data_IF_087840082284
#
_entry.id   IF_087840082284
#
_cell.length_a   1.000
_cell.length_b   1.000
_cell.length_c   1.000
_cell.angle_alpha   90.00
_cell.angle_beta   90.00
_cell.angle_gamma   90.00
#
_symmetry.space_group_name_H-M   'P 1'
#
loop_
_entity.id
_entity.type
_entity.pdbx_description
1 polymer ?
#
# COMPACT_ATOMS: atom_id res chain seq x y z
N UNK A 1 -26.38 -24.84 6.97
CA UNK A 1 -25.94 -23.81 7.81
C UNK A 1 -24.70 -24.68 8.52
N UNK A 2 -24.83 -25.63 9.41
CA UNK A 2 -23.70 -25.88 10.31
C UNK A 2 -22.45 -26.85 9.58
N UNK A 3 -22.92 -27.31 8.14
CA UNK A 3 -21.69 -28.07 7.35
C UNK A 3 -21.14 -27.07 6.61
N UNK A 4 -21.19 -25.76 6.24
CA UNK A 4 -20.32 -24.70 5.83
C UNK A 4 -19.81 -24.11 6.52
N UNK A 5 -19.75 -24.33 8.12
CA UNK A 5 -18.64 -23.54 8.54
C UNK A 5 -17.59 -24.41 9.06
N UNK A 6 -17.59 -26.01 8.90
CA UNK A 6 -16.81 -27.36 9.30
C UNK A 6 -15.74 -27.11 8.11
N UNK A 7 -16.12 -26.70 6.68
CA UNK A 7 -15.49 -26.53 5.54
C UNK A 7 -14.49 -25.18 5.75
N UNK A 8 -15.15 -24.32 6.31
CA UNK A 8 -14.06 -23.22 5.98
C UNK A 8 -13.00 -23.36 7.61
N UNK A 9 -13.26 -23.62 8.26
CA UNK A 9 -12.27 -24.10 10.30
C UNK A 9 -11.30 -25.54 9.02
N UNK A 10 -11.74 -26.13 8.53
CA UNK A 10 -10.93 -27.43 8.47
C UNK A 10 -9.90 -26.55 6.96
N UNK A 11 -10.33 -26.07 5.99
CA UNK A 11 -9.39 -24.90 4.67
C UNK A 11 -8.49 -24.23 5.46
N UNK A 12 -8.61 -23.29 6.55
CA UNK A 12 -7.97 -22.50 7.14
C UNK A 12 -7.01 -23.04 8.03
N UNK A 13 -7.41 -24.51 8.63
CA UNK A 13 -6.54 -25.11 9.47
C UNK A 13 -5.67 -26.15 8.62
N UNK A 14 -5.84 -26.65 7.23
CA UNK A 14 -5.34 -27.06 6.44
C UNK A 14 -4.05 -25.94 5.79
N UNK A 15 -4.44 -25.11 6.02
CA UNK A 15 -3.48 -23.62 4.95
C UNK A 15 -2.44 -23.16 6.53
N UNK A 16 -3.16 -23.30 7.60
CA UNK A 16 -2.01 -22.74 8.88
C UNK A 16 -1.65 -23.82 8.95
N UNK A 17 -1.73 -25.06 8.99
CA UNK A 17 -1.17 -26.25 8.91
C UNK A 17 0.37 -26.90 7.82
N UNK A 18 0.19 -25.93 7.10
CA UNK A 18 1.00 -25.91 5.51
C UNK A 18 1.81 -24.84 5.58
N UNK A 19 1.07 -23.59 6.12
CA UNK A 19 2.33 -22.25 6.77
C UNK A 19 3.23 -22.67 7.60
N UNK A 20 2.65 -23.67 8.77
CA UNK A 20 3.05 -23.94 9.84
C UNK A 20 4.55 -25.02 9.05
N UNK A 21 4.12 -26.04 8.42
CA UNK A 21 5.10 -26.89 7.99
C UNK A 21 6.41 -26.00 7.09
N UNK A 22 5.82 -25.15 6.28
CA UNK A 22 6.95 -24.28 5.14
C UNK A 22 7.94 -23.24 6.64
N UNK A 23 7.16 -22.76 7.54
CA UNK A 23 7.62 -22.01 8.35
C UNK A 23 8.84 -23.16 9.55
N UNK A 24 8.42 -24.43 9.86
CA UNK A 24 8.77 -25.13 10.44
C UNK A 24 10.26 -25.86 9.70
N UNK A 25 9.99 -26.02 8.17
CA UNK A 25 11.19 -26.82 8.07
C UNK A 25 12.30 -25.23 7.68
N UNK A 26 11.82 -23.55 7.37
CA UNK A 26 13.20 -22.87 7.38
C UNK A 26 12.90 -22.83 8.42
N UNK A 27 12.63 -22.68 9.58
CA UNK A 27 13.13 -22.47 11.08
C UNK A 27 14.33 -23.78 11.43
N UNK A 28 13.92 -25.03 11.26
CA UNK A 28 14.79 -26.19 10.89
C UNK A 28 16.28 -25.71 10.23
N UNK A 29 16.14 -25.19 9.26
CA UNK A 29 16.83 -24.98 8.47
C UNK A 29 17.94 -24.16 8.85
N UNK A 30 17.38 -22.78 9.90
CA UNK A 30 17.50 -21.73 9.91
C UNK A 30 18.53 -22.45 11.30
N UNK A 31 17.97 -23.12 12.36
CA UNK A 31 18.71 -24.06 13.37
C UNK A 31 20.07 -24.70 12.80
N UNK A 32 19.87 -25.56 11.81
CA UNK A 32 20.78 -26.32 11.18
C UNK A 32 21.82 -25.38 10.49
N UNK A 33 21.71 -23.81 10.08
CA UNK A 33 22.62 -23.14 9.26
C UNK A 33 23.21 -22.57 10.88
N UNK A 34 22.73 -22.24 11.85
CA UNK A 34 23.65 -21.83 12.67
C UNK A 34 24.85 -22.21 12.98
N UNK A 35 25.02 -23.70 12.55
CA UNK A 35 25.82 -24.61 12.70
C UNK A 35 27.06 -24.77 11.29
N UNK A 36 26.34 -24.16 10.19
CA UNK A 36 26.85 -24.06 8.91
C UNK A 36 26.93 -22.58 8.78
N UNK A 37 28.28 -21.72 7.91
CA UNK A 37 27.82 -20.39 7.87
C UNK A 37 27.33 -20.50 6.13
N UNK A 38 27.06 -19.66 6.02
CA UNK A 38 26.55 -18.57 4.67
C UNK A 38 26.02 -19.59 3.63
N UNK A 39 26.88 -19.93 2.98
CA UNK A 39 26.94 -20.34 1.43
C UNK A 39 25.83 -22.10 1.74
N UNK A 40 26.50 -23.02 2.80
CA UNK A 40 25.68 -24.17 2.63
C UNK A 40 24.25 -23.66 3.53
N UNK A 41 23.86 -22.94 4.27
CA UNK A 41 22.90 -22.56 4.44
C UNK A 41 21.76 -22.40 3.63
N UNK A 42 22.20 -21.58 2.38
CA UNK A 42 21.82 -21.22 1.17
C UNK A 42 21.49 -22.00 0.46
N UNK A 43 22.22 -22.94 0.23
CA UNK A 43 22.30 -24.25 -0.53
C UNK A 43 20.66 -25.38 -0.32
N UNK A 44 20.77 -25.63 1.37
CA UNK A 44 19.82 -26.00 1.96
C UNK A 44 17.74 -25.21 1.75
N UNK A 45 18.49 -24.31 2.06
CA UNK A 45 17.01 -23.09 1.90
C UNK A 45 17.04 -23.27 0.42
N UNK A 46 17.47 -22.95 -0.49
CA UNK A 46 16.87 -23.01 -2.28
C UNK A 46 15.91 -24.81 -2.37
N UNK A 47 17.05 -25.57 -1.66
CA UNK A 47 16.45 -26.48 -2.40
C UNK A 47 15.26 -26.97 -1.56
N UNK A 48 14.63 -26.86 -0.35
CA UNK A 48 14.12 -26.44 0.23
C UNK A 48 12.76 -25.96 -0.36
N UNK A 49 12.65 -24.51 -0.76
CA UNK A 49 12.04 -23.79 -1.57
C UNK A 49 11.84 -24.10 -2.94
N UNK A 50 12.59 -25.02 -3.93
CA UNK A 50 12.18 -25.60 -4.94
C UNK A 50 11.50 -27.19 -4.43
N UNK A 51 10.87 -27.18 -3.42
CA UNK A 51 9.83 -28.76 -3.10
C UNK A 51 8.49 -27.85 -2.69
N UNK A 52 8.84 -26.45 -2.04
CA UNK A 52 7.08 -25.56 -1.56
C UNK A 52 6.07 -25.72 -2.42
N UNK A 53 5.11 -25.83 -2.51
CA UNK A 53 3.66 -25.59 -2.84
C UNK A 53 2.75 -24.53 -2.54
N UNK A 54 2.98 -23.50 -1.75
CA UNK A 54 2.75 -22.36 -1.24
C UNK A 54 2.44 -21.18 -2.07
N UNK A 55 3.55 -21.17 -2.78
CA UNK A 55 4.48 -19.91 -3.07
C UNK A 55 4.79 -19.88 -5.01
N UNK A 56 3.65 -19.71 -5.51
CA UNK A 56 4.36 -19.70 -7.19
C UNK A 56 5.28 -19.52 -7.58
N UNK A 57 6.22 -20.26 -8.21
CA UNK A 57 7.25 -19.48 -8.64
C UNK A 57 8.87 -20.17 -7.95
N UNK A 58 9.87 -19.73 -8.37
CA UNK A 58 10.82 -19.96 -7.35
C UNK A 58 11.65 -19.01 -6.80
N UNK A 59 12.21 -19.47 -5.47
CA UNK A 59 12.56 -18.55 -4.77
C UNK A 59 14.42 -18.97 -4.40
N UNK A 60 15.05 -18.09 -4.20
CA UNK A 60 16.75 -18.21 -4.74
C UNK A 60 17.37 -17.27 -3.34
N UNK A 61 18.05 -17.76 -2.60
CA UNK A 61 19.12 -16.91 -1.70
C UNK A 61 20.47 -17.06 -2.02
N UNK A 62 21.66 -16.26 -1.95
CA UNK A 62 22.65 -16.45 -2.48
C UNK A 62 23.32 -16.70 -1.10
N UNK A 63 23.13 -16.31 -0.10
CA UNK A 63 23.81 -16.49 1.19
C UNK A 63 22.73 -16.08 2.50
N UNK A 64 22.81 -16.83 3.79
CA UNK A 64 21.74 -16.75 4.68
C UNK A 64 22.60 -17.51 5.67
N UNK A 65 22.86 -16.21 7.02
CA UNK A 65 23.71 -16.87 8.10
C UNK A 65 22.72 -16.39 9.40
N UNK A 66 22.34 -17.01 10.95
CA UNK A 66 22.05 -16.83 11.24
C UNK A 66 22.54 -17.12 12.76
N UNK A 67 22.12 -16.06 13.51
CA UNK A 67 22.37 -16.26 15.19
C UNK A 67 21.71 -17.27 16.20
N UNK A 68 22.53 -17.13 17.46
CA UNK A 68 21.48 -17.72 18.44
C UNK A 68 20.43 -17.06 19.09
N UNK A 69 20.34 -15.50 18.63
CA UNK A 69 19.38 -15.00 18.71
C UNK A 69 17.88 -14.66 18.29
N UNK A 70 18.11 -15.78 17.10
CA UNK A 70 17.21 -16.08 15.79
C UNK A 70 17.09 -14.57 15.12
N UNK A 71 18.06 -13.68 14.82
CA UNK A 71 18.65 -13.02 13.97
C UNK A 71 19.28 -13.69 12.43
N UNK A 72 18.22 -13.68 11.36
CA UNK A 72 18.65 -14.24 10.01
C UNK A 72 18.70 -13.00 9.66
N UNK A 73 19.94 -13.01 8.29
CA UNK A 73 20.60 -12.06 7.16
C UNK A 73 20.74 -12.93 6.49
N UNK A 74 20.10 -12.62 4.96
CA UNK A 74 20.24 -13.22 4.17
C UNK A 74 20.77 -12.32 2.93
N UNK A 75 21.71 -12.57 1.71
CA UNK A 75 21.88 -11.56 0.28
C UNK A 75 21.35 -12.21 -0.65
N UNK A 76 21.17 -11.42 -1.34
CA UNK A 76 20.50 -11.69 -3.10
C UNK A 76 19.14 -12.54 -3.05
N UNK A 77 18.26 -12.20 -2.56
CA UNK A 77 17.26 -12.77 -2.51
C UNK A 77 16.50 -12.80 -3.88
N UNK A 78 15.71 -13.69 -4.17
CA UNK A 78 15.11 -13.30 -5.57
C UNK A 78 13.90 -14.54 -5.64
N UNK A 79 12.61 -13.98 -5.83
CA UNK A 79 12.00 -14.84 -6.20
C UNK A 79 10.69 -14.15 -7.43
N UNK A 80 11.08 -15.19 -8.46
CA UNK A 80 10.17 -15.16 -9.54
C UNK A 80 8.93 -15.86 -10.00
N UNK A 81 8.41 -15.29 -10.53
CA UNK A 81 6.78 -16.02 -10.80
C UNK A 81 7.12 -17.07 -11.90
N UNK A 82 6.02 -18.08 -12.28
CA UNK A 82 6.18 -19.37 -12.59
C UNK A 82 6.51 -19.10 -14.22
N UNK A 83 6.52 -17.83 -15.05
CA UNK A 83 6.99 -17.49 -16.34
C UNK A 83 8.16 -17.02 -16.17
N UNK A 84 8.76 -16.84 -15.18
CA UNK A 84 10.00 -16.16 -14.65
C UNK A 84 10.54 -14.87 -14.47
N UNK A 85 8.80 -14.35 -14.54
CA UNK A 85 9.34 -13.00 -14.25
C UNK A 85 9.50 -12.50 -13.02
N UNK A 86 10.42 -11.71 -12.60
CA UNK A 86 10.97 -11.33 -10.71
C UNK A 86 9.62 -10.81 -10.53
N UNK A 87 9.59 -10.83 -8.96
CA UNK A 87 8.25 -10.54 -8.06
C UNK A 87 9.18 -10.10 -7.21
N UNK A 88 10.28 -10.63 -6.61
CA UNK A 88 10.90 -9.63 -5.89
C UNK A 88 12.50 -9.91 -5.96
N UNK A 89 13.25 -9.16 -5.27
CA UNK A 89 14.49 -8.86 -5.24
C UNK A 89 15.05 -8.13 -4.61
N UNK A 90 15.85 -8.58 -3.51
CA UNK A 90 16.34 -8.14 -2.26
C UNK A 90 17.70 -8.36 -2.18
N UNK A 91 18.10 -7.14 -2.36
CA UNK A 91 20.14 -7.07 -2.88
C UNK A 91 19.88 -7.92 -1.02
N UNK A 92 20.01 -7.32 -0.03
CA UNK A 92 19.92 -7.28 1.46
C UNK A 92 19.04 -7.47 2.34
N UNK A 93 18.76 -8.35 3.75
CA UNK A 93 17.83 -7.60 4.28
C UNK A 93 18.32 -9.11 5.97
N UNK A 94 16.82 -9.05 6.55
CA UNK A 94 17.11 -9.47 7.74
C UNK A 94 15.53 -10.21 8.15
N UNK A 95 15.37 -11.08 9.10
CA UNK A 95 14.48 -11.54 9.41
C UNK A 95 14.74 -12.11 11.07
N UNK A 96 14.14 -11.77 12.01
CA UNK A 96 13.91 -11.81 13.52
C UNK A 96 13.20 -12.97 14.01
N UNK A 97 13.96 -13.99 14.16
CA UNK A 97 12.81 -14.86 14.93
C UNK A 97 12.56 -15.30 16.35
N UNK A 98 11.73 -15.42 17.17
CA UNK A 98 11.98 -16.41 18.10
C UNK A 98 12.49 -17.88 18.47
N UNK A 99 13.85 -17.98 18.63
CA UNK A 99 14.01 -19.60 18.94
C UNK A 99 13.73 -20.39 20.12
N UNK A 100 13.13 -19.31 21.05
CA UNK A 100 12.17 -20.25 21.96
C UNK A 100 11.17 -20.62 21.51
N UNK A 101 10.42 -19.88 20.61
CA UNK A 101 9.03 -20.63 20.35
C UNK A 101 9.17 -21.99 20.24
N UNK A 102 10.13 -22.20 19.15
CA UNK A 102 10.56 -23.58 18.63
C UNK A 102 11.28 -24.63 19.64
N UNK A 103 11.78 -24.00 20.65
CA UNK A 103 12.48 -24.82 21.45
C UNK A 103 11.85 -25.78 22.63
N UNK A 104 11.01 -24.74 22.88
CA UNK A 104 10.05 -25.14 24.07
C UNK A 104 8.88 -25.64 23.56
N UNK A 105 8.18 -25.36 22.14
CA UNK A 105 6.92 -25.86 21.93
C UNK A 105 6.99 -26.73 20.74
N UNK A 106 7.90 -26.85 19.91
CA UNK A 106 7.98 -28.00 18.67
C UNK A 106 7.14 -27.20 17.74
N UNK A 107 6.85 -26.39 17.87
CA UNK A 107 5.79 -25.75 16.67
C UNK A 107 5.75 -24.28 16.32
N UNK A 108 5.80 -24.09 14.88
CA UNK A 108 5.92 -22.34 14.36
C UNK A 108 4.57 -21.59 15.11
N UNK A 109 5.07 -21.09 16.03
CA UNK A 109 3.68 -20.09 15.89
C UNK A 109 3.08 -18.76 15.08
N UNK A 110 2.25 -17.99 14.94
CA UNK A 110 2.31 -16.71 14.46
C UNK A 110 3.40 -15.67 15.11
N UNK A 111 3.92 -15.73 16.47
CA UNK A 111 4.20 -14.83 17.23
C UNK A 111 6.26 -15.30 16.75
N UNK A 112 6.19 -16.46 16.16
CA UNK A 112 8.13 -16.76 15.93
C UNK A 112 8.41 -15.76 14.81
N UNK A 113 7.64 -14.96 14.05
CA UNK A 113 8.55 -13.91 13.30
C UNK A 113 8.03 -12.79 13.94
N UNK A 114 9.22 -11.92 14.22
CA UNK A 114 9.13 -10.48 14.62
C UNK A 114 9.50 -9.69 14.17
N UNK A 115 10.16 -10.14 13.27
CA UNK A 115 10.72 -8.87 12.26
C UNK A 115 11.03 -9.34 11.26
N UNK A 116 11.00 -8.51 10.09
CA UNK A 116 11.29 -8.28 8.74
C UNK A 116 11.96 -6.78 8.01
N UNK A 117 13.18 -6.82 7.83
CA UNK A 117 13.93 -5.91 7.15
C UNK A 117 14.49 -6.07 5.82
N UNK A 118 13.75 -5.38 5.05
CA UNK A 118 14.45 -5.51 3.68
C UNK A 118 15.11 -3.82 3.28
N UNK A 119 16.59 -4.48 2.39
CA UNK A 119 16.78 -3.25 2.22
C UNK A 119 17.04 -2.84 0.72
N UNK A 120 17.01 -1.68 -0.05
CA UNK A 120 17.44 -1.40 -1.52
C UNK A 120 16.29 -2.62 -2.50
N UNK A 121 15.16 -3.26 -1.76
CA UNK A 121 14.37 -4.29 -2.84
C UNK A 121 13.54 -3.90 -3.64
N UNK A 122 13.69 -4.70 -4.69
CA UNK A 122 12.42 -4.22 -5.50
C UNK A 122 11.61 -4.85 -5.81
N UNK A 123 10.09 -5.35 -5.23
CA UNK A 123 8.47 -5.72 -5.51
C UNK A 123 7.99 -5.29 -6.65
N UNK A 124 7.84 -6.26 -8.00
CA UNK A 124 7.19 -6.03 -8.73
C UNK A 124 5.96 -6.75 -8.55
N UNK A 125 4.66 -6.27 -8.70
CA UNK A 125 3.79 -7.07 -8.78
C UNK A 125 2.63 -6.92 -9.73
N UNK A 126 2.02 -8.19 -10.31
CA UNK A 126 1.20 -8.12 -11.61
C UNK A 126 -0.30 -8.18 -10.69
N UNK A 127 -1.74 -7.37 -11.40
CA UNK A 127 -2.65 -7.86 -10.51
C UNK A 127 -3.48 -8.03 -11.93
N UNK A 128 -4.31 -8.92 -11.70
CA UNK A 128 -5.55 -9.33 -12.75
C UNK A 128 -6.90 -8.16 -12.63
N UNK A 129 -7.58 -8.26 -13.58
CA UNK A 129 -8.96 -7.60 -13.63
C UNK A 129 -9.91 -7.26 -12.38
N UNK A 130 -9.95 -8.19 -11.46
CA UNK A 130 -10.01 -8.62 -10.00
C UNK A 130 -8.94 -7.94 -9.11
N UNK A 131 -7.91 -7.05 -9.31
CA UNK A 131 -7.38 -6.86 -8.20
C UNK A 131 -6.86 -7.65 -7.68
N UNK A 132 -6.86 -8.97 -7.94
CA UNK A 132 -5.94 -10.27 -7.39
C UNK A 132 -4.58 -10.20 -7.67
N UNK A 133 -3.30 -10.41 -6.74
CA UNK A 133 -2.00 -10.21 -6.88
C UNK A 133 -1.94 -12.11 -7.75
N UNK A 134 -1.78 -12.04 -8.52
CA UNK A 134 -0.49 -13.13 -9.29
C UNK A 134 -0.02 -14.37 -9.00
N UNK A 135 0.80 -14.09 -8.02
CA UNK A 135 1.74 -14.38 -7.21
C UNK A 135 1.41 -15.65 -6.58
N UNK A 136 0.03 -15.19 -5.71
CA UNK A 136 0.13 -16.16 -4.46
C UNK A 136 -1.10 -17.40 -5.23
N UNK A 137 -0.94 -18.17 -4.61
CA UNK A 137 -1.44 -19.62 -5.71
C UNK A 137 -3.15 -19.51 -4.84
N UNK A 138 -4.17 -19.20 -5.37
CA UNK A 138 -5.00 -19.27 -4.82
C UNK A 138 -6.30 -20.53 -5.07
N UNK A 139 -5.44 -21.28 -4.36
CA UNK A 139 -6.52 -22.67 -4.09
C UNK A 139 -7.62 -22.52 -3.94
N UNK A 140 -8.23 -21.41 -3.74
CA UNK A 140 -9.87 -21.11 -3.19
C UNK A 140 -10.44 -21.61 -4.46
N UNK A 141 -11.64 -22.55 -4.04
CA UNK A 141 -12.62 -23.51 -4.56
C UNK A 141 -13.16 -22.66 -6.11
N UNK A 142 -13.52 -22.68 -7.32
CA UNK A 142 -14.31 -21.64 -7.96
C UNK A 142 -15.30 -21.38 -7.18
N UNK A 143 -16.18 -21.86 -6.63
CA UNK A 143 -17.46 -22.05 -5.89
C UNK A 143 -18.12 -20.31 -5.45
N UNK A 144 -16.46 -19.45 -4.70
CA UNK A 144 -17.21 -17.92 -4.22
C UNK A 144 -16.66 -16.84 -5.08
N UNK A 145 -17.05 -16.92 -6.55
CA UNK A 145 -17.57 -15.97 -6.63
C UNK A 145 -18.83 -14.69 -6.28
N UNK A 146 -18.90 -14.99 -5.37
CA UNK A 146 -19.89 -13.50 -5.00
C UNK A 146 -18.99 -12.53 -4.77
N UNK A 147 -19.06 -11.12 -4.97
CA UNK A 147 -18.71 -10.24 -4.65
C UNK A 147 -19.19 -9.64 -3.52
N UNK A 148 -17.43 -10.21 -2.62
CA UNK A 148 -17.98 -9.83 -1.32
C UNK A 148 -17.30 -7.90 -1.07
N UNK A 149 -18.22 -7.47 -0.63
CA UNK A 149 -17.70 -6.30 -0.19
C UNK A 149 -16.43 -6.26 1.00
N UNK A 150 -15.69 -4.72 0.58
CA UNK A 150 -14.37 -4.85 1.60
C UNK A 150 -14.67 -5.33 2.85
N UNK A 151 -15.82 -5.26 3.74
CA UNK A 151 -16.14 -5.13 5.18
C UNK A 151 -16.20 -6.75 5.28
N UNK A 152 -16.94 -7.55 4.00
CA UNK A 152 -16.87 -9.06 4.54
C UNK A 152 -15.23 -9.67 4.75
N UNK A 153 -14.77 -9.32 3.53
CA UNK A 153 -13.06 -9.27 3.15
C UNK A 153 -12.89 -9.16 4.31
N UNK A 154 -12.74 -7.56 5.15
CA UNK A 154 -12.01 -7.58 6.45
C UNK A 154 -12.52 -8.03 7.88
N UNK A 155 -13.93 -8.52 7.71
CA UNK A 155 -14.46 -9.68 8.46
C UNK A 155 -13.54 -11.07 8.52
N UNK A 156 -13.62 -11.77 7.54
CA UNK A 156 -12.79 -12.79 7.12
C UNK A 156 -11.75 -12.77 7.57
N UNK A 157 -10.99 -11.86 7.15
CA UNK A 157 -9.45 -11.74 7.71
C UNK A 157 -9.15 -11.94 9.32
N UNK A 158 -10.48 -12.30 10.39
CA UNK A 158 -11.10 -12.47 11.66
C UNK A 158 -9.24 -12.56 12.30
N UNK A 159 -8.17 -11.80 12.82
CA UNK A 159 -7.39 -12.03 13.54
C UNK A 159 -6.80 -12.30 14.93
N UNK A 160 -8.56 -12.39 15.25
CA UNK A 160 -8.90 -12.40 16.85
C UNK A 160 -8.21 -13.58 17.23
N UNK A 161 -8.31 -14.60 16.68
CA UNK A 161 -7.66 -16.14 17.13
C UNK A 161 -6.06 -16.12 16.88
N UNK A 162 -5.32 -15.00 16.13
CA UNK A 162 -4.38 -15.32 15.69
C UNK A 162 -3.45 -14.15 16.32
N UNK A 163 -2.25 -14.25 17.33
CA UNK A 163 -1.43 -13.70 17.87
C UNK A 163 -0.66 -13.10 17.02
N UNK A 164 -0.45 -12.12 16.23
CA UNK A 164 0.56 -11.73 15.36
C UNK A 164 1.41 -10.70 16.47
N UNK A 165 2.88 -10.99 16.49
CA UNK A 165 3.62 -8.90 16.73
C UNK A 165 4.78 -9.21 15.77
N UNK A 166 4.49 -7.87 14.66
CA UNK A 166 5.35 -8.00 13.58
C UNK A 166 5.61 -6.72 13.26
N UNK A 167 7.29 -6.55 13.05
CA UNK A 167 7.59 -5.27 12.66
C UNK A 167 8.20 -5.42 11.24
N UNK A 168 7.76 -5.03 9.96
CA UNK A 168 8.51 -4.49 8.97
C UNK A 168 9.12 -3.49 8.82
N UNK A 169 10.24 -3.22 8.38
CA UNK A 169 11.11 -2.18 8.07
C UNK A 169 11.57 -2.30 6.97
N UNK A 170 11.15 -1.21 5.69
CA UNK A 170 11.57 -1.41 4.09
C UNK A 170 12.59 -0.32 4.36
N UNK A 171 14.14 -0.42 3.51
CA UNK A 171 14.65 0.60 3.46
C UNK A 171 15.32 0.88 2.33
N UNK A 172 14.50 2.26 1.57
CA UNK A 172 14.95 2.46 -0.16
C UNK A 172 14.30 1.93 -1.07
N UNK A 173 13.64 0.94 -0.90
CA UNK A 173 12.47 0.03 -1.62
C UNK A 173 11.89 0.51 -2.73
N UNK A 174 11.69 0.05 -4.26
CA UNK A 174 11.19 0.42 -5.20
C UNK A 174 9.91 -0.57 -5.20
N UNK A 175 8.85 -0.52 -5.48
CA UNK A 175 7.53 -0.72 -5.86
C UNK A 175 6.94 -0.66 -7.07
N UNK A 176 6.71 -1.74 -7.45
CA UNK A 176 6.14 -1.86 -9.21
C UNK A 176 4.99 -2.75 -9.05
N UNK A 177 3.51 -1.99 -9.48
CA UNK A 177 2.31 -2.50 -10.01
C UNK A 177 1.84 -2.47 -11.13
N UNK A 178 1.69 -3.65 -11.53
CA UNK A 178 1.28 -3.58 -12.90
C UNK A 178 -0.92 -4.29 -13.39
N UNK A 179 -1.59 -3.79 -13.66
CA UNK A 179 -2.36 -3.69 -13.89
C UNK A 179 -2.92 -3.41 -15.47
N UNK A 180 -3.46 -4.38 -15.84
CA UNK A 180 -3.62 -4.25 -17.68
C UNK A 180 -2.54 -3.51 -17.85
N UNK A 181 -2.55 -2.33 -19.01
CA UNK A 181 -1.49 -1.64 -19.81
C UNK A 181 -1.20 -0.55 -18.86
N UNK A 182 -1.53 -0.34 -17.46
CA UNK A 182 -1.22 0.35 -16.26
C UNK A 182 -0.13 -0.39 -15.61
N UNK A 183 1.35 1.00 -15.72
CA UNK A 183 2.26 0.50 -15.08
C UNK A 183 2.40 1.91 -13.72
N UNK A 184 2.31 1.49 -12.10
CA UNK A 184 2.55 2.75 -11.54
C UNK A 184 4.25 1.87 -10.48
N UNK A 185 5.05 2.92 -10.77
CA UNK A 185 6.23 3.00 -9.95
C UNK A 185 6.33 3.97 -8.61
N UNK A 186 6.66 3.39 -7.42
CA UNK A 186 6.67 3.99 -6.35
C UNK A 186 8.50 4.09 -5.81
N UNK A 187 9.33 4.96 -6.26
CA UNK A 187 10.80 4.86 -5.53
C UNK A 187 10.93 5.25 -4.16
N UNK A 188 12.38 5.07 -3.68
CA UNK A 188 12.61 5.50 -2.32
C UNK A 188 11.80 5.23 -1.27
N UNK A 189 11.19 3.84 -1.32
CA UNK A 189 10.07 3.51 -0.24
C UNK A 189 10.92 3.70 1.15
N UNK A 190 10.64 3.61 2.01
CA UNK A 190 11.13 3.52 3.36
C UNK A 190 9.82 3.46 4.46
N UNK A 191 9.65 2.43 4.77
CA UNK A 191 8.65 2.10 5.91
C UNK A 191 8.81 1.16 7.46
N UNK A 192 8.02 1.80 8.42
CA UNK A 192 8.52 1.50 9.49
C UNK A 192 6.70 0.58 10.05
N UNK A 193 6.53 -0.52 9.59
CA UNK A 193 5.06 -1.03 10.15
C UNK A 193 4.93 -1.75 11.73
N UNK A 194 4.30 -1.83 12.59
CA UNK A 194 4.18 -2.44 13.33
C UNK A 194 2.49 -2.94 13.54
N UNK A 195 2.82 -4.03 13.68
CA UNK A 195 1.37 -5.34 13.59
C UNK A 195 1.25 -6.22 14.56
N UNK A 196 0.65 -5.80 15.77
CA UNK A 196 -0.11 -6.31 16.88
C UNK A 196 -1.26 -6.72 16.79
N UNK A 197 -2.08 -7.28 16.75
CA UNK A 197 -3.01 -8.43 16.27
C UNK A 197 -3.87 -8.16 17.47
N UNK A 198 -5.20 -7.44 17.10
CA UNK A 198 -5.76 -7.13 18.25
C UNK A 198 -5.97 -5.97 18.62
N UNK A 199 -4.91 -5.20 18.92
CA UNK A 199 -4.08 -4.37 19.29
C UNK A 199 -4.37 -3.11 18.29
N UNK A 200 -3.14 -2.78 17.27
CA UNK A 200 -3.14 -2.26 16.46
C UNK A 200 -2.01 -2.14 15.59
N UNK A 201 -2.24 -1.57 14.56
CA UNK A 201 -1.03 -1.36 13.18
C UNK A 201 -0.37 -0.34 13.11
N UNK A 202 0.87 0.32 13.68
CA UNK A 202 1.56 1.64 13.42
C UNK A 202 1.89 1.84 12.39
N UNK A 203 2.02 2.54 11.11
CA UNK A 203 2.38 2.73 9.86
C UNK A 203 3.24 4.07 9.98
N UNK A 204 4.67 4.22 9.70
CA UNK A 204 5.08 4.86 9.10
C UNK A 204 5.74 4.88 7.86
N UNK A 205 5.74 5.70 6.93
CA UNK A 205 5.59 5.05 5.67
C UNK A 205 5.98 6.43 4.97
N UNK A 206 7.29 6.59 3.94
CA UNK A 206 7.42 8.02 3.57
C UNK A 206 8.14 7.09 1.59
N UNK A 207 7.56 7.71 0.95
CA UNK A 207 8.17 7.52 -0.59
C UNK A 207 8.57 8.78 -1.56
N UNK A 208 10.01 8.09 -1.84
CA UNK A 208 10.07 9.69 -3.06
C UNK A 208 8.91 9.43 -4.62
N UNK A 209 9.31 10.02 -5.43
CA UNK A 209 8.23 10.22 -6.55
C UNK A 209 7.82 9.01 -7.22
N UNK A 210 6.99 8.80 -7.46
CA UNK A 210 5.99 7.99 -7.97
C UNK A 210 5.79 8.43 -9.64
N UNK A 211 5.81 7.61 -11.04
CA UNK A 211 5.78 7.86 -12.15
C UNK A 211 5.02 6.64 -12.40
N UNK A 212 5.12 6.50 -14.45
CA UNK A 212 3.47 5.29 -14.79
C UNK A 212 2.74 6.48 -14.87
N UNK A 213 1.31 5.49 -14.74
CA UNK A 213 0.03 5.88 -14.84
C UNK A 213 -0.71 7.37 -13.79
N UNK A 214 0.33 6.94 -12.59
CA UNK A 214 0.41 7.97 -11.39
C UNK A 214 1.27 8.73 -11.78
N UNK A 215 1.67 10.10 -11.40
CA UNK A 215 2.80 10.93 -11.38
C UNK A 215 2.60 11.99 -10.13
N UNK A 216 3.76 12.08 -9.25
CA UNK A 216 3.76 12.70 -8.16
C UNK A 216 5.30 12.92 -7.23
N UNK A 217 5.23 13.42 -6.58
CA UNK A 217 6.69 13.71 -5.87
C UNK A 217 6.65 12.91 -4.30
N UNK A 218 6.17 12.31 -4.15
CA UNK A 218 5.74 11.15 -3.57
C UNK A 218 4.71 11.22 -2.24
N UNK A 219 4.70 10.21 -1.41
CA UNK A 219 3.28 9.99 -0.08
C UNK A 219 4.24 9.80 0.70
N UNK A 220 3.40 10.67 2.25
CA UNK A 220 3.89 10.04 3.57
C UNK A 220 2.73 9.75 4.17
N UNK A 221 2.79 8.53 4.82
CA UNK A 221 1.54 8.23 5.78
C UNK A 221 2.24 7.78 7.13
N UNK A 222 1.85 8.48 7.98
CA UNK A 222 1.79 8.39 9.73
C UNK A 222 0.56 8.11 10.37
N UNK A 223 0.37 7.38 11.31
CA UNK A 223 -0.62 6.90 12.37
C UNK A 223 -0.28 5.70 12.81
N UNK A 224 -2.02 5.57 12.97
CA UNK A 224 -2.33 3.98 13.74
C UNK A 224 -3.33 3.49 12.90
N UNK A 225 -3.88 2.06 13.21
CA UNK A 225 -4.95 1.43 12.89
C UNK A 225 -5.56 1.09 14.35
N UNK A 226 -6.72 1.00 14.69
CA UNK A 226 -7.12 0.44 15.88
C UNK A 226 -7.56 -0.79 15.38
N UNK A 227 -6.90 -2.02 16.02
CA UNK A 227 -7.22 -2.88 15.61
C UNK A 227 -8.43 -3.77 16.66
N UNK A 228 -9.07 -3.70 17.64
CA UNK A 228 -9.39 -4.10 18.77
C UNK A 228 -10.84 -4.08 18.63
N UNK A 229 -11.84 -3.29 17.64
CA UNK A 229 -12.75 -2.82 17.23
C UNK A 229 -13.14 -4.21 16.07
N UNK A 230 -14.14 -4.28 16.26
CA UNK A 230 -14.43 -5.40 14.75
C UNK A 230 -14.51 -4.72 13.75
N UNK A 231 -14.67 -3.45 13.25
CA UNK A 231 -14.54 -2.95 12.11
C UNK A 231 -13.05 -2.44 12.50
N UNK A 232 -12.22 -2.49 11.65
CA UNK A 232 -10.51 -1.10 12.38
C UNK A 232 -11.08 0.13 12.10
N UNK A 233 -10.00 1.01 13.20
CA UNK A 233 -10.41 2.26 13.01
C UNK A 233 -9.13 3.12 11.99
N UNK A 234 -9.13 3.69 11.57
CA UNK A 234 -7.88 4.28 10.93
C UNK A 234 -7.79 5.82 12.12
N UNK A 235 -6.38 6.61 11.75
CA UNK A 235 -6.19 7.70 12.54
C UNK A 235 -5.16 8.09 11.50
N UNK A 236 -4.90 8.20 10.23
CA UNK A 236 -3.44 8.11 9.67
C UNK A 236 -3.30 9.42 9.10
N UNK A 237 -2.33 10.51 9.46
CA UNK A 237 -1.71 11.85 7.95
C UNK A 237 -1.38 11.10 6.84
N UNK A 238 -2.15 11.44 6.02
CA UNK A 238 -1.98 11.12 4.52
C UNK A 238 -1.49 12.28 3.95
N UNK A 239 -0.10 12.72 3.36
CA UNK A 239 -0.18 13.86 2.51
C UNK A 239 0.55 13.20 1.20
N UNK A 240 0.30 13.66 0.10
CA UNK A 240 0.32 13.46 -1.07
C UNK A 240 1.12 14.84 -1.57
N UNK A 241 2.52 14.77 -2.07
CA UNK A 241 3.11 15.65 -2.62
C UNK A 241 3.05 15.78 -4.12
N UNK A 242 2.96 16.83 -4.80
CA UNK A 242 2.67 17.44 -6.18
C UNK A 242 2.20 16.49 -6.68
N UNK A 243 1.16 15.94 -6.64
CA UNK A 243 -0.06 14.62 -7.28
C UNK A 243 -0.26 15.50 -8.63
N UNK A 244 0.21 14.80 -10.05
CA UNK A 244 -0.97 15.43 -11.19
C UNK A 244 -2.17 14.72 -10.90
N UNK A 245 -3.21 15.71 -11.02
CA UNK A 245 -5.05 15.01 -10.58
C UNK A 245 -4.88 14.20 -11.39
N UNK A 246 -4.61 14.69 -13.15
CA UNK A 246 -5.36 14.24 -13.98
C UNK A 246 -4.74 12.20 -13.94
N UNK A 247 -3.64 12.63 -13.80
CA UNK A 247 -3.24 10.92 -14.14
C UNK A 247 -4.28 9.74 -12.53
N UNK A 248 -4.51 10.61 -11.61
CA UNK A 248 -5.09 10.04 -10.66
C UNK A 248 -6.43 9.71 -10.97
N UNK A 249 -7.19 10.55 -11.65
CA UNK A 249 -8.27 10.72 -12.53
C UNK A 249 -9.48 11.80 -12.07
N UNK A 250 -9.01 12.91 -11.32
CA UNK A 250 -9.39 14.02 -10.91
C UNK A 250 -8.98 15.04 -12.28
N UNK A 251 -10.15 14.64 -13.26
CA UNK A 251 -10.41 15.58 -14.44
C UNK A 251 -9.05 15.74 -15.10
N UNK A 252 -9.49 15.18 -16.71
CA UNK A 252 -8.82 15.57 -17.97
C UNK A 252 -7.71 16.35 -18.08
N UNK A 253 -7.67 17.40 -17.37
CA UNK A 253 -7.50 18.89 -17.94
C UNK A 253 -6.90 19.55 -16.95
N UNK A 254 -6.32 19.06 -15.95
CA UNK A 254 -5.69 19.44 -14.77
C UNK A 254 -4.43 18.90 -14.27
N UNK A 255 -3.55 19.59 -14.63
CA UNK A 255 -1.81 18.85 -15.14
C UNK A 255 -1.08 19.37 -14.16
N UNK A 256 -1.81 20.42 -13.46
CA UNK A 256 -0.24 21.22 -12.45
C UNK A 256 -0.71 20.56 -11.43
N UNK A 257 0.72 20.36 -10.65
CA UNK A 257 0.76 19.22 -9.37
C UNK A 257 0.15 19.75 -8.32
N UNK A 258 -0.79 19.25 -7.24
CA UNK A 258 -1.26 19.49 -6.24
C UNK A 258 -0.73 19.02 -5.18
N UNK A 259 -0.86 19.31 -4.06
CA UNK A 259 -0.11 18.65 -2.70
C UNK A 259 -1.54 18.79 -1.84
N UNK A 260 -1.60 17.96 -0.88
CA UNK A 260 -2.70 17.40 -0.27
C UNK A 260 -2.19 17.10 1.15
N UNK A 261 -2.91 17.36 2.23
CA UNK A 261 -1.91 17.24 3.50
C UNK A 261 -3.32 17.07 4.32
N UNK A 262 -3.73 15.70 4.42
CA UNK A 262 -4.80 14.92 4.92
C UNK A 262 -4.66 14.09 6.41
N UNK A 263 -5.48 14.69 7.24
CA UNK A 263 -6.05 13.81 8.59
C UNK A 263 -7.24 12.80 8.10
N UNK A 264 -7.09 11.40 8.13
CA UNK A 264 -7.40 10.13 7.60
C UNK A 264 -8.10 9.44 8.71
N UNK A 265 -9.37 9.36 9.29
CA UNK A 265 -10.22 8.83 10.58
C UNK A 265 -11.43 7.79 10.57
N UNK A 266 -11.70 7.23 11.50
CA UNK A 266 -12.89 5.88 11.04
C UNK A 266 -12.76 4.83 10.61
N UNK A 267 -13.94 4.21 10.17
CA UNK A 267 -13.62 3.22 10.06
C UNK A 267 -13.14 3.04 8.69
N UNK A 268 -12.06 1.56 8.58
CA UNK A 268 -11.09 1.56 7.02
C UNK A 268 -11.95 1.11 5.64
N UNK A 269 -13.47 0.89 6.48
CA UNK A 269 -14.07 0.65 5.15
C UNK A 269 -14.69 2.13 4.34
N UNK A 270 -15.17 2.78 5.35
CA UNK A 270 -15.43 4.11 5.14
C UNK A 270 -15.19 5.44 5.55
N UNK A 271 -13.85 5.67 5.59
CA UNK A 271 -12.78 6.64 5.91
C UNK A 271 -13.43 7.77 5.38
N UNK A 272 -13.23 8.85 7.08
CA UNK A 272 -13.16 9.78 6.32
C UNK A 272 -12.04 10.91 6.22
N UNK A 273 -11.84 11.77 5.82
CA UNK A 273 -10.74 12.77 5.73
C UNK A 273 -11.09 14.10 6.18
N UNK A 274 -10.17 14.97 6.33
CA UNK A 274 -10.50 16.59 6.26
C UNK A 274 -8.62 16.62 6.39
N UNK A 275 -8.52 17.80 5.58
CA UNK A 275 -7.11 18.40 5.25
C UNK A 275 -7.35 19.86 4.51
N UNK A 276 -6.25 20.08 3.78
CA UNK A 276 -5.55 21.19 2.89
C UNK A 276 -5.22 20.72 1.87
N UNK A 277 -5.56 21.48 0.72
CA UNK A 277 -4.82 21.83 -0.87
C UNK A 277 -4.19 22.76 -1.05
N UNK A 278 -2.72 22.55 -1.71
CA UNK A 278 -2.17 23.90 -2.08
C UNK A 278 -1.82 23.20 -3.75
N UNK A 279 -1.80 23.84 -4.27
CA UNK A 279 -1.29 24.20 -5.80
C UNK A 279 -0.73 25.28 -6.03
N UNK A 280 0.66 25.73 -6.54
CA UNK A 280 1.43 26.73 -6.91
C UNK A 280 0.56 27.52 -8.19
N UNK A 281 -0.05 26.78 -8.81
CA UNK A 281 -0.99 27.02 -10.07
C UNK A 281 -1.77 25.76 -10.35
N UNK A 282 -3.14 26.42 -10.99
CA UNK A 282 -4.09 25.73 -11.74
C UNK A 282 -4.17 26.60 -12.77
N UNK A 283 -4.15 25.70 -14.11
CA UNK A 283 -4.59 26.08 -15.35
C UNK A 283 -5.80 25.54 -15.72
N UNK A 284 -6.98 26.18 -16.07
CA UNK A 284 -8.33 25.47 -16.63
C UNK A 284 -8.43 26.36 -17.83
N UNK A 285 -9.08 25.61 -19.06
CA UNK A 285 -9.67 26.55 -19.88
C UNK A 285 -9.76 28.11 -20.29
N UNK A 286 -9.00 29.23 -20.09
CA UNK A 286 -9.17 30.42 -20.31
C UNK A 286 -8.84 31.16 -18.98
N UNK A 287 -8.74 30.33 -17.55
CA UNK A 287 -7.96 30.92 -16.42
C UNK A 287 -6.93 30.60 -15.70
N UNK A 288 -5.87 31.00 -15.58
CA UNK A 288 -5.18 30.62 -14.92
C UNK A 288 -5.19 31.17 -13.36
N UNK A 289 -4.76 30.56 -12.13
CA UNK A 289 -5.00 30.60 -11.03
C UNK A 289 -3.48 30.22 -10.35
N UNK A 290 -3.06 31.58 -9.33
CA UNK A 290 -2.18 31.04 -8.55
C UNK A 290 -2.31 31.23 -6.88
N UNK A 291 -1.15 30.15 -6.74
CA UNK A 291 -1.16 30.52 -5.14
C UNK A 291 -2.58 29.49 -4.35
N UNK A 292 -2.99 28.85 -5.21
CA UNK A 292 -4.25 28.39 -5.18
C UNK A 292 -4.74 27.18 -3.81
N UNK A 293 -5.30 27.91 -2.65
CA UNK A 293 -4.69 26.97 -1.18
C UNK A 293 -6.62 26.74 -0.47
N UNK A 294 -6.75 25.83 -0.30
CA UNK A 294 -8.20 25.63 0.35
C UNK A 294 -8.63 24.49 1.52
N UNK A 295 -9.36 24.51 2.16
CA UNK A 295 -9.77 23.03 2.85
C UNK A 295 -10.71 22.15 1.84
N UNK A 296 -10.22 20.94 2.64
CA UNK A 296 -10.64 19.60 1.80
C UNK A 296 -11.35 18.57 2.97
N UNK A 297 -12.44 18.08 2.45
CA UNK A 297 -13.17 16.91 3.49
C UNK A 297 -13.41 15.99 2.49
N UNK A 298 -13.29 14.60 2.79
CA UNK A 298 -13.66 13.60 2.03
C UNK A 298 -14.85 12.67 3.15
N UNK A 299 -15.90 12.36 1.98
CA UNK A 299 -17.05 11.31 2.98
C UNK A 299 -18.23 10.13 1.81
N UNK A 300 -18.33 9.10 1.99
CA UNK A 300 -18.83 8.42 1.41
C UNK A 300 -18.26 8.80 -0.53
N UNK A 301 -17.23 8.77 -0.88
CA UNK A 301 -17.49 8.96 -2.29
C UNK A 301 -16.68 10.61 -2.90
N UNK A 302 -17.69 11.29 -2.11
CA UNK A 302 -17.73 13.00 -1.76
C UNK A 302 -16.36 14.17 -1.64
N UNK A 303 -16.22 14.90 -2.28
CA UNK A 303 -14.96 15.55 -1.48
C UNK A 303 -15.56 16.96 -1.83
N UNK A 304 -15.50 17.69 -0.35
CA UNK A 304 -15.64 19.19 -0.56
C UNK A 304 -14.96 20.02 -0.07
N UNK A 305 -14.71 21.11 -1.13
CA UNK A 305 -13.99 22.17 -0.90
C UNK A 305 -14.29 23.28 -0.51
N UNK A 306 -13.41 23.78 0.30
CA UNK A 306 -14.18 24.87 1.26
C UNK A 306 -12.78 25.92 1.37
N UNK A 307 -13.59 27.26 1.58
CA UNK A 307 -12.16 27.95 2.32
C UNK A 307 -11.18 28.14 0.71
N UNK A 308 -11.52 28.02 -0.09
CA UNK A 308 -10.76 27.86 -1.52
C UNK A 308 -10.36 29.25 -1.96
N UNK A 309 -9.07 30.00 -2.04
CA UNK A 309 -8.48 31.11 -2.32
C UNK A 309 -7.73 30.94 -4.05
N UNK A 310 -7.57 31.76 -4.32
CA UNK A 310 -6.74 32.15 -5.45
C UNK A 310 -6.69 33.13 -5.88
N UNK A 311 -5.50 33.54 -6.50
CA UNK A 311 -5.05 34.85 -7.50
C UNK A 311 -5.50 34.63 -8.56
N UNK A 312 -6.22 35.39 -9.58
CA UNK A 312 -6.73 35.46 -10.62
C UNK A 312 -6.79 36.63 -11.33
N UNK A 313 -6.25 37.02 -12.80
CA UNK A 313 -6.14 38.52 -13.29
C UNK A 313 -5.66 39.20 -12.21
N UNK A 314 -4.49 39.66 -11.29
CA UNK A 314 -4.50 40.70 -10.51
C UNK A 314 -5.34 40.66 -9.48
N UNK A 315 -5.92 40.12 -9.11
CA UNK A 315 -7.51 40.07 -8.47
C UNK A 315 -7.62 38.64 -7.52
N UNK A 316 -8.01 38.38 -6.37
CA UNK A 316 -8.80 37.21 -5.68
C UNK A 316 -10.40 36.61 -6.09
N UNK A 317 -9.90 35.43 -6.22
CA UNK A 317 -11.36 34.24 -6.34
C UNK A 317 -10.91 34.04 -4.56
N UNK A 318 -12.42 33.86 -3.77
CA UNK A 318 -13.02 32.86 -3.05
C UNK A 318 -13.78 31.85 -3.75
N UNK A 319 -13.71 30.91 -3.55
CA UNK A 319 -14.38 29.57 -3.94
C UNK A 319 -15.08 28.59 -2.92
N UNK A 320 -15.89 27.64 -2.99
CA UNK A 320 -16.12 26.43 -2.65
C UNK A 320 -16.93 25.49 -3.55
N UNK A 321 -17.01 24.10 -3.29
CA UNK A 321 -17.78 22.89 -4.35
C UNK A 321 -17.64 21.96 -4.02
N UNK A 322 -17.95 20.38 -4.79
CA UNK A 322 -17.90 19.86 -4.34
C UNK A 322 -17.64 19.02 -5.94
N UNK A 323 -16.81 17.41 -5.65
CA UNK A 323 -16.80 16.44 -6.60
C UNK A 323 -17.10 15.30 -6.07
N UNK A 324 -18.00 14.36 -6.57
CA UNK A 324 -18.07 13.05 -6.50
C UNK A 324 -17.36 11.86 -7.18
N UNK A 325 -17.13 11.02 -6.57
CA UNK A 325 -15.77 10.27 -7.56
C UNK A 325 -17.00 8.96 -8.15
N UNK A 326 -17.85 8.83 -7.75
CA UNK A 326 -18.27 7.57 -8.35
C UNK A 326 -19.23 8.24 -9.58
N UNK A 327 -19.39 9.12 -9.41
CA UNK A 327 -20.85 10.30 -10.75
C UNK A 327 -19.54 10.69 -11.32
N UNK A 328 -18.50 11.77 -11.25
CA UNK A 328 -17.41 12.32 -11.40
C UNK A 328 -18.96 13.80 -12.00
N UNK A 329 -19.98 14.33 -11.30
CA UNK A 329 -20.23 14.94 -10.58
C UNK A 329 -19.51 16.38 -9.99
N UNK A 330 -19.95 17.29 -10.23
CA UNK A 330 -19.24 18.30 -9.48
C UNK A 330 -19.78 19.73 -9.68
N UNK A 331 -19.78 20.05 -8.82
CA UNK A 331 -20.32 21.98 -8.71
C UNK A 331 -19.40 22.71 -8.02
N UNK A 332 -19.19 23.58 -8.69
CA UNK A 332 -18.13 24.72 -8.08
C UNK A 332 -18.63 26.37 -8.07
N UNK A 333 -18.86 26.96 -6.96
CA UNK A 333 -18.89 28.36 -6.83
C UNK A 333 -18.05 28.81 -6.68
N UNK A 334 -17.79 29.91 -6.98
CA UNK A 334 -16.40 31.16 -7.34
C UNK A 334 -16.86 32.69 -7.05
N UNK A 335 -16.63 33.63 -6.48
CA UNK A 335 -16.47 34.67 -6.59
C UNK A 335 -15.16 35.36 -6.41
N UNK A 336 -15.01 36.26 -7.63
CA UNK A 336 -13.71 37.19 -7.90
C UNK A 336 -14.14 38.83 -7.18
N UNK A 337 -13.06 39.08 -6.58
CA UNK A 337 -12.43 40.22 -6.38
C UNK A 337 -11.64 41.35 -6.93
N UNK A 338 -11.47 42.03 -7.62
CA UNK A 338 -10.68 42.95 -7.82
C UNK A 338 -10.06 43.00 -8.81
N UNK A 339 -10.21 42.12 -9.96
CA UNK A 339 -9.93 41.50 -10.90
C UNK A 339 -10.15 42.58 -12.39
N UNK A 340 -8.44 42.56 -12.59
CA UNK A 340 -8.63 43.10 -14.22
C UNK A 340 -8.69 43.20 -15.67
N UNK A 341 -9.98 42.93 -15.95
CA UNK A 341 -10.71 42.91 -16.89
C UNK A 341 -10.31 42.84 -18.22
N UNK A 342 -9.00 43.82 -18.13
CA UNK A 342 -7.97 44.00 -19.71
C UNK A 342 -7.39 42.54 -19.79
N UNK A 343 -6.96 42.07 -18.53
CA UNK A 343 -6.27 40.79 -19.01
C UNK A 343 -7.14 39.19 -18.95
N UNK A 344 -8.57 39.54 -18.18
CA UNK A 344 -9.57 38.57 -18.74
C UNK A 344 -10.16 38.79 -20.09
N UNK A 345 -10.11 40.11 -20.73
CA UNK A 345 -10.55 39.96 -22.14
C UNK A 345 -9.77 39.88 -22.82
N UNK A 346 -8.46 39.91 -22.96
CA UNK A 346 -7.40 39.41 -23.75
C UNK A 346 -7.57 37.70 -23.55
N UNK A 347 -7.42 37.23 -22.79
CA UNK A 347 -7.37 35.71 -22.83
C UNK A 347 -8.86 34.90 -23.48
N UNK A 348 -9.73 35.79 -23.27
CA UNK A 348 -10.79 35.18 -23.47
C UNK A 348 -11.46 35.50 -25.28
N UNK A 349 -10.23 36.39 -25.97
CA UNK A 349 -10.43 37.11 -27.15
C UNK A 349 -9.60 35.86 -28.23
N UNK A 350 -8.54 35.54 -27.65
CA UNK A 350 -7.48 34.76 -27.90
C UNK A 350 -8.46 33.13 -28.60
N UNK A 351 -9.78 32.57 -28.00
CA UNK A 351 -10.23 31.86 -27.80
C UNK A 351 -11.48 31.18 -28.96
N UNK A 352 -11.79 33.14 -28.88
CA UNK A 352 -12.58 33.28 -30.20
C UNK A 352 -12.33 33.14 -31.41
N UNK A 353 -10.85 32.84 -31.74
CA UNK A 353 -10.58 33.17 -33.01
C UNK A 353 -10.08 31.50 -33.23
N UNK A 354 -10.21 30.59 -32.78
CA UNK A 354 -9.65 29.17 -33.42
C UNK A 354 -10.30 28.27 -33.60
#
# INVERSE_FOLDING_TARGET
MKKSLKYITVYYGKFGKRIGAIFTAILLMLLVSALFASHGAAFIFNRVMETQSVVKGTIHVNTLSADIRGQVNFTDLEWDAPDGTPVLLVPSGSFKVNPWDFILHRSLKTTTLREITLNDSTVSVKFDKNMSAQIISSEAPESVKKSTTLDEKIRTLNMADKKFNLRINLNNCRFEAYKDDKQYVMTSVDAALHLKSNEFLTVNFSSGPFSGTAVGDGINIDGSVNLRTPIPEADLEVNFLKVDPSSVGFGKSVHDPLTLKTQFTGPVSAPMAHGKLEMDKLSIPALDFTNVRGDIDYKDGIFLFTNVTADVYNGKLAAYGDYNLNTRAYTIHGKGTGLDSRIALKRMEFKCLV
#
